data_IF_151441962009
#
_entry.id   IF_151441962009
#
_cell.length_a   1.000
_cell.length_b   1.000
_cell.length_c   1.000
_cell.angle_alpha   90.00
_cell.angle_beta   90.00
_cell.angle_gamma   90.00
#
_symmetry.space_group_name_H-M   'P 1'
#
loop_
_entity.id
_entity.type
_entity.pdbx_description
1 polymer ?
#
# COMPACT_ATOMS: atom_id res chain seq x y z
N UNK A 1 -43.96 28.75 18.39
CA UNK A 1 -42.28 28.24 18.44
C UNK A 1 -42.06 27.87 17.58
N UNK A 2 -41.30 28.00 16.82
CA UNK A 2 -40.90 26.96 16.05
C UNK A 2 -39.60 26.35 16.15
N UNK A 3 -39.57 24.91 16.69
CA UNK A 3 -38.29 24.24 16.84
C UNK A 3 -37.52 23.82 15.43
N UNK A 4 -36.69 24.71 15.25
CA UNK A 4 -35.35 24.36 14.13
C UNK A 4 -34.94 23.01 14.55
N UNK A 5 -35.27 22.07 13.69
CA UNK A 5 -34.50 20.75 14.29
C UNK A 5 -33.28 20.96 12.90
N UNK A 6 -32.45 20.95 12.61
CA UNK A 6 -31.32 21.32 11.29
C UNK A 6 -31.21 19.33 11.37
N UNK A 7 -31.58 18.97 9.96
CA UNK A 7 -30.75 17.84 9.71
C UNK A 7 -29.31 17.41 8.95
N UNK A 8 -28.57 18.55 9.21
CA UNK A 8 -27.40 18.49 8.29
C UNK A 8 -26.27 17.63 9.16
N UNK A 9 -26.62 16.68 9.93
CA UNK A 9 -24.95 16.17 10.56
C UNK A 9 -25.23 14.46 10.49
N UNK A 10 -26.16 14.08 9.72
CA UNK A 10 -26.50 12.62 9.35
C UNK A 10 -25.82 12.47 8.09
N UNK A 11 -25.97 13.20 7.26
CA UNK A 11 -25.56 12.97 5.63
C UNK A 11 -24.00 13.55 5.66
N UNK A 12 -23.14 14.38 6.13
CA UNK A 12 -21.79 14.54 5.99
C UNK A 12 -21.01 13.72 6.67
N UNK A 13 -21.36 13.04 7.99
CA UNK A 13 -20.65 12.04 8.70
C UNK A 13 -20.77 10.56 8.34
N UNK A 14 -21.92 10.18 7.04
CA UNK A 14 -21.76 9.38 6.20
C UNK A 14 -21.16 9.29 5.00
N UNK A 15 -21.00 10.84 4.38
CA UNK A 15 -20.05 10.87 3.31
C UNK A 15 -18.66 10.84 3.64
N UNK A 16 -18.16 11.06 4.69
CA UNK A 16 -16.67 11.02 5.32
C UNK A 16 -16.58 10.03 5.60
N UNK A 17 -17.41 8.72 6.06
CA UNK A 17 -17.28 7.40 6.45
C UNK A 17 -17.36 6.83 5.45
N UNK A 18 -17.52 6.80 3.93
CA UNK A 18 -17.49 6.18 2.56
C UNK A 18 -16.22 6.72 1.81
N UNK A 19 -15.76 7.91 1.85
CA UNK A 19 -14.11 8.20 1.29
C UNK A 19 -12.87 7.44 3.05
N UNK A 20 -13.37 7.73 3.92
CA UNK A 20 -12.42 6.95 4.53
C UNK A 20 -12.31 5.32 4.11
N UNK A 21 -13.34 4.60 4.10
CA UNK A 21 -13.58 3.39 4.21
C UNK A 21 -12.89 2.83 2.92
N UNK A 22 -13.13 3.64 1.63
CA UNK A 22 -12.15 3.77 0.40
C UNK A 22 -11.12 3.28 0.68
N UNK A 23 -10.56 5.21 0.96
CA UNK A 23 -9.27 5.15 1.10
C UNK A 23 -8.42 3.73 1.85
N UNK A 24 -8.49 3.31 2.80
CA UNK A 24 -8.58 2.50 3.64
C UNK A 24 -8.43 1.05 2.37
N UNK A 25 -9.26 0.83 1.71
CA UNK A 25 -9.28 -0.43 1.12
C UNK A 25 -8.17 -0.56 -0.33
N UNK A 26 -7.63 0.55 -0.35
CA UNK A 26 -6.59 1.01 -1.30
C UNK A 26 -5.28 0.77 -0.28
N UNK A 27 -5.11 1.27 0.14
CA UNK A 27 -4.11 1.40 1.25
C UNK A 27 -4.27 -0.47 1.41
N UNK A 28 -4.79 -1.03 2.14
CA UNK A 28 -4.83 -2.63 2.08
C UNK A 28 -4.45 -3.08 0.83
N UNK A 29 -5.43 -2.88 0.10
CA UNK A 29 -4.81 -3.57 -1.61
C UNK A 29 -3.28 -3.38 -1.61
N UNK A 30 -2.77 -1.87 -1.68
CA UNK A 30 -1.50 -1.28 -1.70
C UNK A 30 -0.07 -2.80 -0.85
N UNK A 31 -0.71 -2.46 0.50
CA UNK A 31 0.47 -3.29 1.26
C UNK A 31 0.20 -4.74 1.09
N UNK A 32 -0.81 -5.36 0.74
CA UNK A 32 -0.69 -6.81 -0.11
C UNK A 32 -0.05 -7.03 -1.31
N UNK A 33 -0.04 -5.95 -1.89
CA UNK A 33 0.83 -6.25 -3.06
C UNK A 33 2.29 -5.93 -2.65
N UNK A 34 2.48 -4.95 -1.72
CA UNK A 34 4.01 -4.58 -1.38
C UNK A 34 4.61 -6.25 -0.60
N UNK A 35 3.69 -6.48 0.11
CA UNK A 35 4.34 -7.81 0.54
C UNK A 35 4.59 -8.97 0.32
N UNK A 36 3.42 -9.19 -0.88
CA UNK A 36 3.42 -10.41 -2.26
C UNK A 36 4.62 -10.37 -2.85
N UNK A 37 5.10 -9.05 -3.44
CA UNK A 37 6.17 -8.52 -4.19
C UNK A 37 7.78 -8.65 -3.28
N UNK A 38 8.03 -8.39 -1.81
CA UNK A 38 8.78 -8.45 -1.62
C UNK A 38 8.83 -10.50 -0.76
N UNK A 39 7.84 -10.66 -0.78
CA UNK A 39 8.17 -12.50 -0.58
C UNK A 39 8.35 -13.21 -1.48
N UNK A 40 8.63 -12.62 -3.10
CA UNK A 40 8.63 -13.50 -4.14
C UNK A 40 10.24 -13.36 -4.33
N UNK A 41 10.42 -12.16 -4.35
CA UNK A 41 12.02 -12.00 -4.24
C UNK A 41 13.14 -11.88 -3.23
N UNK A 42 12.69 -12.07 -2.19
CA UNK A 42 13.53 -12.02 -0.53
C UNK A 42 14.45 -13.31 -0.70
N UNK A 43 13.93 -14.31 -1.12
CA UNK A 43 14.81 -15.79 -1.18
C UNK A 43 16.13 -15.95 -2.32
N UNK A 44 15.79 -14.89 -3.23
CA UNK A 44 16.41 -14.86 -4.61
C UNK A 44 17.70 -13.88 -4.49
N UNK A 45 17.17 -12.63 -3.48
CA UNK A 45 18.45 -11.91 -3.06
C UNK A 45 19.36 -12.42 -2.88
N UNK A 46 21.00 -12.31 -2.91
CA UNK A 46 22.31 -12.22 -2.68
C UNK A 46 22.91 -11.64 -1.75
N UNK A 47 22.56 -10.19 -2.18
CA UNK A 47 23.11 -9.43 -0.88
C UNK A 47 22.49 -9.35 0.59
N UNK A 48 23.28 -9.69 2.04
CA UNK A 48 22.79 -9.40 2.99
C UNK A 48 21.90 -8.30 3.12
N UNK A 49 22.94 -7.34 2.69
CA UNK A 49 22.11 -5.85 2.75
C UNK A 49 21.10 -5.58 2.30
N UNK A 50 20.77 -6.22 0.55
CA UNK A 50 19.48 -5.88 0.07
C UNK A 50 18.51 -6.85 0.97
N UNK A 51 18.57 -8.51 1.71
CA UNK A 51 17.78 -9.08 2.56
C UNK A 51 17.49 -8.22 3.21
N UNK A 52 18.27 -7.79 4.14
CA UNK A 52 17.69 -6.36 5.80
C UNK A 52 17.15 -5.72 4.77
N UNK A 53 17.40 -4.78 3.65
CA UNK A 53 16.18 -3.84 3.21
C UNK A 53 14.93 -4.57 3.31
N UNK A 54 14.60 -5.51 2.61
CA UNK A 54 13.48 -6.06 1.76
C UNK A 54 13.04 -6.35 3.49
N UNK A 55 13.34 -7.16 4.31
CA UNK A 55 12.89 -7.58 5.66
C UNK A 55 12.74 -6.52 6.37
N UNK A 56 13.24 -5.37 6.51
CA UNK A 56 12.51 -4.69 7.76
C UNK A 56 11.61 -3.93 7.00
N UNK A 57 11.38 -3.50 5.46
CA UNK A 57 10.08 -3.14 4.86
C UNK A 57 8.80 -4.04 5.05
N UNK A 58 9.29 -5.24 4.67
CA UNK A 58 8.22 -6.32 5.29
C UNK A 58 7.59 -6.01 6.82
N UNK A 59 8.49 -5.93 7.15
CA UNK A 59 8.10 -6.02 8.82
C UNK A 59 6.96 -4.21 9.10
N UNK A 60 7.10 -3.69 8.25
CA UNK A 60 6.95 -2.59 9.07
C UNK A 60 5.23 -2.41 7.84
N UNK A 61 5.26 -2.94 6.96
CA UNK A 61 3.94 -3.11 5.88
C UNK A 61 3.34 -4.09 6.96
N UNK A 62 3.85 -5.53 7.34
CA UNK A 62 2.75 -5.97 7.99
C UNK A 62 2.07 -5.53 9.66
N UNK A 63 3.09 -4.59 10.00
CA UNK A 63 2.54 -3.73 11.16
C UNK A 63 1.14 -2.54 10.66
N UNK A 64 1.41 -1.73 9.54
CA UNK A 64 0.36 -1.26 8.89
C UNK A 64 -0.74 -1.89 8.67
N UNK A 65 -0.49 -3.00 7.75
CA UNK A 65 -1.70 -3.73 7.42
C UNK A 65 -2.65 -4.32 8.54
N UNK A 66 -2.19 -4.75 10.29
CA UNK A 66 -2.72 -4.87 11.52
C UNK A 66 -3.35 -3.37 11.47
N UNK A 67 -3.11 -2.25 11.45
CA UNK A 67 -3.81 -1.26 12.00
C UNK A 67 -4.83 -0.87 10.72
N UNK A 68 -4.82 -0.98 9.34
CA UNK A 68 -5.52 -1.16 8.37
C UNK A 68 -6.66 -2.08 8.17
N UNK A 69 -6.33 -2.84 9.01
CA UNK A 69 -7.59 -4.42 9.45
C UNK A 69 -7.93 -4.17 10.41
N UNK A 70 -7.64 -4.01 11.73
CA UNK A 70 -8.45 -3.50 12.89
C UNK A 70 -9.44 -2.06 12.29
N UNK A 71 -9.07 -0.78 11.83
CA UNK A 71 -9.67 0.32 11.11
C UNK A 71 -10.83 0.08 10.18
N UNK A 72 -10.87 -1.27 9.57
CA UNK A 72 -11.59 -1.73 8.33
C UNK A 72 -12.70 -2.27 9.24
N UNK A 73 -12.34 -3.39 10.32
CA UNK A 73 -12.79 -4.19 11.04
C UNK A 73 -13.78 -3.36 12.06
N UNK A 74 -13.60 -2.12 12.57
CA UNK A 74 -14.15 -1.21 13.23
C UNK A 74 -15.92 -0.48 12.31
N UNK A 75 -15.36 -0.42 11.05
CA UNK A 75 -16.39 -0.35 10.20
C UNK A 75 -17.13 -1.25 9.54
N UNK A 76 -16.89 -2.40 9.86
CA UNK A 76 -17.51 -3.71 9.70
C UNK A 76 -17.25 -4.15 8.14
N UNK A 77 -16.24 -3.76 7.89
CA UNK A 77 -15.44 -3.65 6.27
C UNK A 77 -14.31 -4.58 6.52
N UNK A 78 -14.34 -5.55 5.52
CA UNK A 78 -13.79 -6.84 5.57
C UNK A 78 -12.32 -6.15 4.64
N UNK A 79 -12.00 -5.25 4.01
CA UNK A 79 -11.44 -4.59 3.10
C UNK A 79 -11.46 -4.75 1.44
N UNK A 80 -10.46 -5.06 0.91
CA UNK A 80 -10.44 -4.47 -0.68
C UNK A 80 -9.63 -5.57 -1.14
N UNK A 81 -10.16 -6.51 -2.27
CA UNK A 81 -9.11 -7.56 -2.80
C UNK A 81 -7.99 -6.95 -3.74
N UNK A 82 -6.88 -7.33 -3.55
CA UNK A 82 -6.01 -6.49 -5.03
C UNK A 82 -6.84 -6.95 -6.07
N UNK A 83 -6.49 -5.62 -7.09
CA UNK A 83 -7.25 -6.14 -8.45
C UNK A 83 -6.62 -7.46 -8.99
N UNK A 84 -7.36 -8.34 -9.44
CA UNK A 84 -6.20 -9.47 -9.81
C UNK A 84 -5.50 -9.37 -11.26
N UNK A 85 -6.02 -7.94 -12.20
CA UNK A 85 -5.50 -7.44 -13.55
C UNK A 85 -3.98 -6.96 -13.05
N UNK A 86 -4.13 -6.09 -12.07
CA UNK A 86 -3.12 -5.39 -12.31
C UNK A 86 -1.74 -6.31 -11.08
N UNK A 87 -2.80 -7.31 -10.25
CA UNK A 87 -1.70 -7.95 -9.66
C UNK A 87 -0.88 -9.15 -10.59
N UNK A 88 -1.84 -9.85 -11.29
CA UNK A 88 -1.55 -10.71 -12.06
C UNK A 88 -0.32 -10.48 -13.11
N UNK A 89 -0.53 -9.28 -13.86
CA UNK A 89 -0.02 -7.96 -14.88
C UNK A 89 1.81 -8.27 -14.10
N UNK A 90 1.42 -7.46 -13.29
CA UNK A 90 2.65 -7.21 -12.50
C UNK A 90 3.94 -8.03 -12.35
N UNK A 91 3.44 -8.86 -11.01
CA UNK A 91 3.79 -10.11 -10.80
C UNK A 91 3.81 -11.57 -11.64
N UNK A 92 3.08 -11.76 -12.75
CA UNK A 92 3.97 -12.72 -13.48
C UNK A 92 5.36 -12.32 -14.11
N UNK A 93 4.89 -11.03 -14.88
CA UNK A 93 5.99 -11.02 -15.18
C UNK A 93 6.97 -10.90 -14.14
N UNK A 94 7.61 -10.33 -12.91
CA UNK A 94 8.58 -10.41 -11.90
C UNK A 94 8.88 -11.74 -11.78
N UNK A 95 8.31 -12.91 -12.01
CA UNK A 95 8.62 -13.73 -11.32
C UNK A 95 9.25 -14.76 -12.66
N UNK A 96 8.66 -14.16 -13.75
CA UNK A 96 9.49 -14.82 -15.19
C UNK A 96 10.81 -14.03 -15.51
N UNK A 97 10.81 -12.71 -15.06
CA UNK A 97 11.99 -12.17 -15.03
C UNK A 97 12.94 -12.59 -14.21
N UNK A 98 12.87 -12.78 -12.82
CA UNK A 98 13.83 -13.31 -11.87
C UNK A 98 14.04 -15.08 -12.09
N UNK A 99 13.06 -15.66 -12.78
CA UNK A 99 13.96 -16.94 -13.13
C UNK A 99 14.33 -16.46 -14.30
N UNK A 100 14.80 -15.72 -15.55
CA UNK A 100 15.70 -15.66 -15.93
C UNK A 100 17.25 -15.16 -15.66
N UNK A 101 17.04 -14.14 -14.51
CA UNK A 101 17.99 -13.46 -14.44
C UNK A 101 17.94 -12.91 -12.83
N UNK A 102 18.83 -14.20 -12.57
CA UNK A 102 18.72 -14.21 -10.66
C UNK A 102 19.62 -13.11 -10.19
N UNK A 103 19.66 -11.73 -10.50
CA UNK A 103 20.32 -10.59 -9.73
C UNK A 103 20.16 -10.02 -9.03
N UNK A 104 20.62 -9.45 -7.85
CA UNK A 104 20.19 -8.18 -7.33
C UNK A 104 19.70 -6.97 -7.67
N UNK A 105 20.54 -6.17 -8.95
CA UNK A 105 20.16 -5.92 -9.77
C UNK A 105 18.74 -5.65 -10.28
N UNK A 106 18.60 -7.18 -10.92
CA UNK A 106 17.06 -7.24 -11.07
C UNK A 106 16.05 -7.23 -10.25
N UNK A 107 16.34 -7.56 -8.56
CA UNK A 107 15.03 -7.18 -7.65
C UNK A 107 15.09 -5.38 -7.46
N UNK A 108 16.61 -4.84 -7.39
CA UNK A 108 16.52 -3.69 -7.25
C UNK A 108 15.41 -3.08 -8.19
N UNK A 109 15.51 -3.42 -9.40
CA UNK A 109 14.92 -2.56 -10.39
C UNK A 109 13.31 -2.80 -10.62
N UNK A 110 13.05 -4.19 -10.33
CA UNK A 110 11.55 -4.82 -9.89
C UNK A 110 10.88 -4.23 -8.60
N UNK A 111 11.69 -4.14 -8.27
CA UNK A 111 10.79 -3.39 -6.44
C UNK A 111 10.86 -2.06 -6.69
N UNK A 112 12.03 -1.30 -7.33
CA UNK A 112 12.20 0.64 -7.42
C UNK A 112 10.72 0.43 -8.35
N UNK A 113 10.63 -0.26 -9.24
CA UNK A 113 9.14 0.18 -10.56
C UNK A 113 8.02 0.19 -9.58
N UNK A 114 8.29 -1.51 -8.80
CA UNK A 114 6.45 -1.74 -7.55
C UNK A 114 6.31 -0.34 -6.74
N UNK A 115 7.75 -0.22 -6.17
CA UNK A 115 7.71 1.42 -5.28
C UNK A 115 6.99 2.78 -5.72
N UNK A 116 7.89 2.80 -7.11
CA UNK A 116 7.17 4.41 -7.96
C UNK A 116 5.70 4.07 -8.17
N UNK A 117 5.48 2.98 -8.51
CA UNK A 117 3.91 2.80 -8.76
C UNK A 117 2.89 2.96 -7.58
N UNK A 118 3.48 2.35 -6.52
CA UNK A 118 2.39 2.66 -5.11
C UNK A 118 2.59 3.92 -4.72
N UNK A 119 4.14 4.49 -5.30
CA UNK A 119 3.42 6.27 -4.75
C UNK A 119 3.13 6.82 -5.70
N UNK A 120 2.80 6.81 -6.98
CA UNK A 120 1.92 7.63 -7.49
C UNK A 120 0.51 6.96 -7.40
N UNK A 121 0.22 5.30 -7.47
CA UNK A 121 -1.38 5.54 -7.01
C UNK A 121 -1.73 5.94 -5.47
N UNK A 122 -0.87 5.73 -4.51
CA UNK A 122 -1.04 6.16 -3.39
C UNK A 122 -2.01 8.03 -3.45
N UNK A 123 -0.67 8.83 -3.42
CA UNK A 123 -0.96 10.14 -3.84
C UNK A 123 -2.11 10.37 -4.59
N UNK A 124 -2.42 9.68 -5.66
CA UNK A 124 -3.71 9.94 -6.70
C UNK A 124 -4.89 9.48 -5.59
N UNK A 125 -4.64 8.37 -5.16
CA UNK A 125 -6.09 8.12 -3.96
C UNK A 125 -5.83 9.44 -2.80
N UNK A 126 -5.12 10.00 -2.69
CA UNK A 126 -4.75 11.01 -1.54
C UNK A 126 -5.89 12.08 -1.79
N UNK A 127 -5.73 12.43 -3.21
CA UNK A 127 -6.32 13.42 -4.22
C UNK A 127 -7.90 13.13 -4.14
N UNK A 128 -8.28 11.98 -3.91
CA UNK A 128 -9.17 11.77 -5.00
C UNK A 128 -10.03 11.48 -3.66
N UNK A 129 -9.49 11.11 -3.08
CA UNK A 129 -10.62 11.21 -1.22
C UNK A 129 -9.71 12.14 -0.04
N UNK A 130 -9.81 12.95 -0.91
CA UNK A 130 -9.69 14.70 0.01
C UNK A 130 -10.45 14.97 1.21
N UNK A 131 -11.53 14.51 1.20
CA UNK A 131 -12.29 14.70 2.12
C UNK A 131 -12.38 13.48 3.25
N UNK A 132 -11.44 12.32 2.86
CA UNK A 132 -11.37 11.18 4.01
C UNK A 132 -10.68 11.92 5.53
N UNK A 133 -11.26 11.06 6.74
CA UNK A 133 -10.22 11.57 7.44
C UNK A 133 -8.83 11.36 7.90
N UNK A 134 -8.31 12.42 8.78
CA UNK A 134 -7.16 12.65 8.73
C UNK A 134 -6.17 11.26 9.16
N UNK A 135 -6.97 10.44 9.99
CA UNK A 135 -6.17 9.17 10.44
C UNK A 135 -5.85 8.12 8.90
N UNK A 136 -6.71 8.46 8.16
CA UNK A 136 -7.03 7.48 6.41
C UNK A 136 -5.98 8.06 6.12
N UNK A 137 -5.91 9.44 6.05
CA UNK A 137 -4.78 10.34 5.08
C UNK A 137 -3.40 9.74 5.78
N UNK A 138 -3.09 9.76 7.07
CA UNK A 138 -1.96 9.68 8.10
C UNK A 138 -1.21 8.20 7.67
N UNK A 139 -2.36 7.08 7.56
CA UNK A 139 -1.59 5.72 7.07
C UNK A 139 -1.76 5.62 5.75
N UNK A 140 -2.07 6.30 4.87
CA UNK A 140 -1.79 6.65 3.38
C UNK A 140 -0.08 7.02 3.53
N UNK A 141 -0.22 8.18 4.31
CA UNK A 141 1.13 9.02 3.81
C UNK A 141 2.17 8.21 4.51
N UNK A 142 2.45 7.91 5.75
CA UNK A 142 3.15 6.28 6.17
C UNK A 142 3.51 5.18 4.95
N UNK A 143 2.20 4.80 4.83
CA UNK A 143 2.31 3.90 3.68
C UNK A 143 3.73 4.36 1.96
N UNK A 144 3.19 5.82 2.01
CA UNK A 144 3.72 6.12 0.68
C UNK A 144 5.30 6.28 1.36
N UNK A 145 5.32 6.87 2.57
CA UNK A 145 7.16 6.92 3.25
C UNK A 145 7.96 6.03 3.04
N UNK A 146 7.04 4.37 3.47
CA UNK A 146 7.68 3.18 3.55
C UNK A 146 8.12 2.91 2.09
N UNK A 147 7.48 2.94 0.89
CA UNK A 147 7.29 2.65 -0.55
C UNK A 147 9.08 3.57 -1.04
N UNK A 148 8.98 5.08 -0.69
CA UNK A 148 9.90 6.02 -0.88
C UNK A 148 10.88 5.24 -0.19
N UNK A 149 10.77 4.73 0.81
CA UNK A 149 12.43 4.46 1.97
C UNK A 149 13.02 2.78 0.79
N UNK A 150 12.26 2.52 1.14
CA UNK A 150 12.60 1.60 0.04
C UNK A 150 13.20 1.65 -0.94
N UNK A 151 13.10 2.34 -2.10
CA UNK A 151 13.46 2.71 -3.60
C UNK A 151 14.58 3.27 -3.23
N UNK A 152 14.66 4.09 -2.25
CA UNK A 152 15.52 5.20 -1.68
C UNK A 152 17.37 4.03 -1.35
N UNK A 153 16.96 2.97 -0.26
CA UNK A 153 17.70 1.95 0.61
C UNK A 153 17.69 1.01 -0.33
N UNK A 154 17.47 0.42 -1.77
CA UNK A 154 17.49 -0.23 -2.51
C UNK A 154 18.45 -0.07 -3.59
N UNK A 155 18.45 1.39 -4.06
CA UNK A 155 19.14 1.74 -4.84
C UNK A 155 20.22 1.74 -5.56
N UNK A 156 21.37 1.46 -4.88
CA UNK A 156 22.71 0.91 -4.77
C UNK A 156 23.08 -0.22 -5.82
N UNK A 157 21.85 -1.40 -5.40
CA UNK A 157 22.18 -2.08 -5.94
C UNK A 157 21.50 -2.09 -7.84
N UNK A 158 20.88 -1.13 -7.66
CA UNK A 158 20.23 -0.55 -9.59
C UNK A 158 21.58 -0.72 -10.30
#
# INVERSE_FOLDING_TARGET
>A
MLGHTTPKREGACRYDRTRYIKLLRECDAGVAMGLSAIDQVMDTAKSQSLRDALARCRTEHQQLQKEIVTALHDFHDEGKEPNPIAQGMSWIKTGAMLTMNESDATIADLITDGCNMGVKSLNRYLNQYEAASEDAKDITKRLIALEEKLAEDIRRFL
#
